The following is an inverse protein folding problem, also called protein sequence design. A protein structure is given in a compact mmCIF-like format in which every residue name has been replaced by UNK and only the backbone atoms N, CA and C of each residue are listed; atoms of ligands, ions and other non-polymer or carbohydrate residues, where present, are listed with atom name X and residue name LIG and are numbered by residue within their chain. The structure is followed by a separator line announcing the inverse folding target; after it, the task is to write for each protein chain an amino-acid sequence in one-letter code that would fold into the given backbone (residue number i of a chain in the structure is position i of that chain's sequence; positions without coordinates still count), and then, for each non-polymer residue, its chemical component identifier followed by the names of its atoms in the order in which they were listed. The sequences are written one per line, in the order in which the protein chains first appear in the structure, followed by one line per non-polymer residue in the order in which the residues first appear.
data_IF_613309867266
#
_entry.id   IF_613309867266
#
_cell.length_a   1.000
_cell.length_b   1.000
_cell.length_c   1.000
_cell.angle_alpha   90.00
_cell.angle_beta   90.00
_cell.angle_gamma   90.00
#
_symmetry.space_group_name_H-M   'P 1'
#
loop_
_entity.id
_entity.type
_entity.pdbx_description
1 polymer ?
#
# COMPACT_ATOMS: atom_id res chain seq x y z
N UNK A 1 -35.39 82.04 -23.84
CA UNK A 1 -36.02 80.73 -23.83
C UNK A 1 -35.59 79.89 -24.77
N UNK A 2 -34.83 78.77 -23.86
CA UNK A 2 -33.64 78.20 -24.62
C UNK A 2 -34.18 76.66 -23.66
N UNK A 3 -34.54 76.06 -24.90
CA UNK A 3 -35.39 74.27 -24.33
C UNK A 3 -34.20 73.37 -25.06
N UNK A 4 -33.35 73.03 -23.24
CA UNK A 4 -32.59 71.54 -23.54
C UNK A 4 -33.19 70.75 -23.67
N UNK A 5 -32.81 69.32 -24.80
CA UNK A 5 -33.09 68.46 -25.07
C UNK A 5 -31.93 67.30 -24.60
N UNK A 6 -32.82 66.13 -23.60
CA UNK A 6 -31.85 65.70 -23.22
C UNK A 6 -31.83 64.60 -23.83
N UNK A 7 -30.72 63.93 -24.22
CA UNK A 7 -30.23 62.73 -25.38
C UNK A 7 -29.89 61.45 -23.86
N UNK A 8 -31.22 60.78 -23.95
CA UNK A 8 -30.71 59.65 -23.17
C UNK A 8 -30.23 58.29 -23.73
N UNK A 9 -28.62 57.85 -23.89
CA UNK A 9 -28.18 56.59 -24.29
C UNK A 9 -28.32 55.22 -23.26
N UNK A 10 -28.83 54.66 -24.24
CA UNK A 10 -28.65 53.34 -23.81
C UNK A 10 -28.11 52.51 -23.97
N UNK A 11 -27.33 52.33 -22.73
CA UNK A 11 -26.26 50.84 -22.88
C UNK A 11 -27.17 49.90 -23.08
N UNK A 12 -26.76 48.81 -24.07
CA UNK A 12 -27.39 47.42 -24.23
C UNK A 12 -25.50 46.57 -23.28
N UNK A 13 -25.92 45.77 -22.10
CA UNK A 13 -24.43 45.58 -21.64
C UNK A 13 -25.60 43.72 -22.61
N UNK A 14 -23.97 43.26 -23.49
CA UNK A 14 -24.37 41.75 -24.05
C UNK A 14 -23.63 41.60 -22.93
N UNK A 15 -24.43 40.20 -21.85
CA UNK A 15 -23.75 39.01 -21.14
C UNK A 15 -23.59 37.96 -21.93
N UNK A 16 -22.40 37.51 -21.74
CA UNK A 16 -21.85 35.94 -22.37
C UNK A 16 -21.63 35.66 -21.35
N UNK A 17 -22.72 34.82 -21.63
CA UNK A 17 -22.90 33.62 -20.45
C UNK A 17 -21.45 32.42 -21.04
N UNK A 18 -20.67 32.56 -19.82
CA UNK A 18 -19.71 32.06 -19.91
C UNK A 18 -19.85 30.52 -19.66
N UNK A 19 -19.85 28.96 -20.34
CA UNK A 19 -20.31 27.69 -20.06
C UNK A 19 -19.45 27.18 -19.18
N UNK A 20 -19.32 27.42 -17.71
CA UNK A 20 -18.55 26.67 -16.82
C UNK A 20 -18.65 24.57 -17.64
N UNK A 21 -17.76 24.46 -18.16
CA UNK A 21 -17.62 22.79 -17.89
C UNK A 21 -17.44 22.31 -17.05
N UNK A 22 -18.51 21.95 -16.12
CA UNK A 22 -17.66 21.05 -15.14
C UNK A 22 -17.19 19.77 -15.26
N UNK A 23 -16.29 19.48 -14.78
CA UNK A 23 -15.29 18.85 -15.01
C UNK A 23 -15.73 17.43 -14.34
N UNK A 24 -16.52 16.66 -14.34
CA UNK A 24 -17.41 15.87 -13.56
C UNK A 24 -15.59 14.94 -13.34
N UNK A 25 -15.05 14.91 -12.29
CA UNK A 25 -14.39 13.70 -12.02
C UNK A 25 -14.90 12.69 -10.89
N UNK A 26 -15.72 11.37 -11.88
CA UNK A 26 -15.80 10.30 -11.30
C UNK A 26 -14.33 9.52 -10.71
N UNK A 27 -14.83 9.35 -9.24
CA UNK A 27 -13.85 8.21 -9.29
C UNK A 27 -14.04 7.16 -9.90
N UNK A 28 -13.45 6.66 -10.14
CA UNK A 28 -13.18 4.85 -10.37
C UNK A 28 -14.22 4.04 -9.53
N UNK A 29 -15.82 3.58 -9.72
CA UNK A 29 -16.13 2.68 -9.15
C UNK A 29 -15.00 1.35 -8.95
N UNK A 30 -15.33 1.15 -8.19
CA UNK A 30 -14.50 -0.50 -7.62
C UNK A 30 -14.52 -1.45 -8.96
N UNK A 31 -13.78 -2.28 -8.89
CA UNK A 31 -13.29 -3.15 -9.74
C UNK A 31 -14.75 -4.28 -9.62
N UNK A 32 -15.56 -4.68 -10.53
CA UNK A 32 -16.14 -5.86 -10.62
C UNK A 32 -15.13 -6.88 -10.14
N UNK A 33 -15.44 -8.40 -9.62
CA UNK A 33 -15.30 -9.32 -10.12
C UNK A 33 -15.38 -9.85 -11.40
N UNK A 34 -14.74 -10.01 -12.16
CA UNK A 34 -15.29 -10.22 -13.18
C UNK A 34 -13.99 -11.27 -14.20
N UNK A 35 -14.80 -12.52 -14.50
CA UNK A 35 -14.21 -13.54 -15.46
C UNK A 35 -12.66 -13.34 -15.85
N UNK A 36 -11.86 -13.87 -16.11
CA UNK A 36 -11.16 -13.90 -17.11
C UNK A 36 -10.27 -12.89 -17.53
N UNK A 37 -9.91 -11.84 -16.83
CA UNK A 37 -9.38 -10.41 -17.50
C UNK A 37 -8.15 -10.97 -17.03
N UNK A 38 -6.76 -10.26 -18.04
CA UNK A 38 -5.35 -10.47 -18.09
C UNK A 38 -5.34 -9.05 -16.45
N UNK A 39 -4.32 -9.27 -15.98
CA UNK A 39 -3.62 -8.46 -15.19
C UNK A 39 -3.08 -7.27 -15.57
N UNK A 40 -3.74 -5.91 -14.95
CA UNK A 40 -3.28 -4.59 -15.31
C UNK A 40 -1.74 -4.91 -15.46
N UNK A 41 -1.35 -4.41 -16.23
CA UNK A 41 0.45 -4.16 -15.77
C UNK A 41 0.51 -2.41 -16.38
N UNK A 42 1.42 -1.79 -15.53
CA UNK A 42 1.51 -0.03 -15.38
C UNK A 42 3.25 -0.43 -15.39
N UNK A 43 4.33 0.29 -16.57
CA UNK A 43 5.52 1.06 -16.34
C UNK A 43 5.55 1.99 -14.82
N UNK A 44 5.84 1.75 -13.99
CA UNK A 44 6.14 2.73 -12.78
C UNK A 44 7.36 3.98 -12.83
N UNK A 45 8.91 3.36 -13.23
CA UNK A 45 10.17 4.22 -13.43
C UNK A 45 10.83 3.15 -13.31
N UNK A 46 12.16 3.72 -14.18
CA UNK A 46 13.19 2.82 -14.51
C UNK A 46 12.80 1.61 -15.23
N UNK A 47 12.93 0.26 -14.15
CA UNK A 47 12.74 -0.79 -14.73
C UNK A 47 11.77 -1.86 -13.84
N UNK A 48 11.33 -0.62 -13.18
CA UNK A 48 9.94 -1.11 -12.10
C UNK A 48 8.54 -1.04 -12.79
N UNK A 49 7.75 -2.00 -12.75
CA UNK A 49 6.82 -2.56 -13.25
C UNK A 49 5.68 -2.32 -12.17
N UNK A 50 4.32 -2.59 -12.31
CA UNK A 50 2.95 -2.94 -11.05
C UNK A 50 2.62 -3.85 -11.96
N UNK A 51 1.66 -4.91 -11.35
CA UNK A 51 0.74 -6.04 -11.71
C UNK A 51 -0.73 -5.40 -10.82
N UNK A 52 -1.88 -5.36 -10.95
CA UNK A 52 -3.10 -5.04 -10.50
C UNK A 52 -3.47 -6.26 -10.73
N UNK A 53 -4.52 -6.64 -10.13
CA UNK A 53 -5.84 -7.40 -9.84
C UNK A 53 -5.53 -8.91 -9.74
N UNK A 54 -4.56 -9.83 -8.99
CA UNK A 54 -4.13 -10.04 -8.46
C UNK A 54 -4.11 -10.93 -7.06
N UNK A 55 -4.87 -10.00 -6.00
CA UNK A 55 -4.57 -9.89 -5.22
C UNK A 55 -4.14 -8.48 -3.94
N UNK A 56 -3.25 -8.38 -3.77
CA UNK A 56 -2.32 -7.32 -3.56
C UNK A 56 -1.63 -6.55 -4.64
N UNK A 57 -1.25 -4.67 -4.97
CA UNK A 57 0.01 -4.80 -5.56
C UNK A 57 1.06 -5.77 -5.48
N UNK A 58 1.65 -5.94 -6.82
CA UNK A 58 2.86 -6.75 -7.26
C UNK A 58 3.65 -5.72 -7.83
N UNK A 59 5.06 -5.62 -7.34
CA UNK A 59 5.73 -5.00 -8.02
C UNK A 59 6.96 -6.03 -8.44
N UNK A 60 7.19 -5.25 -10.42
CA UNK A 60 8.28 -6.34 -11.25
C UNK A 60 9.13 -5.48 -11.52
N UNK A 61 10.16 -5.96 -10.90
CA UNK A 61 11.91 -5.24 -11.59
C UNK A 61 11.97 -6.30 -12.85
N UNK A 62 12.52 -5.75 -13.79
CA UNK A 62 13.84 -6.66 -14.80
C UNK A 62 14.41 -5.88 -15.27
N UNK A 63 15.34 -6.73 -15.95
CA UNK A 63 17.29 -6.47 -16.32
C UNK A 63 17.68 -7.70 -16.65
N UNK A 64 18.72 -7.23 -16.75
CA UNK A 64 19.75 -8.54 -17.29
C UNK A 64 20.36 -9.57 -16.64
N UNK A 65 20.27 -9.11 -15.29
CA UNK A 65 20.18 -10.28 -13.84
C UNK A 65 19.33 -11.17 -13.84
N UNK A 66 17.92 -10.34 -14.62
CA UNK A 66 16.42 -11.43 -14.42
C UNK A 66 15.34 -10.68 -13.89
N UNK A 67 14.75 -11.56 -13.43
CA UNK A 67 13.26 -10.81 -12.79
C UNK A 67 13.05 -10.49 -11.04
N UNK A 68 13.12 -9.57 -10.41
CA UNK A 68 12.57 -9.54 -8.99
C UNK A 68 11.30 -9.51 -8.99
N UNK A 69 10.37 -9.80 -8.04
CA UNK A 69 9.00 -9.82 -7.80
C UNK A 69 8.86 -9.30 -6.42
N UNK A 70 7.93 -8.61 -6.01
CA UNK A 70 7.73 -8.23 -4.45
C UNK A 70 6.30 -8.44 -4.49
N UNK A 71 6.06 -9.63 -3.52
CA UNK A 71 4.48 -9.88 -3.63
C UNK A 71 4.10 -10.92 -4.55
N UNK A 72 3.06 -11.61 -4.42
CA UNK A 72 2.97 -12.72 -5.61
C UNK A 72 0.95 -12.86 -5.96
N UNK A 73 0.56 -12.26 -5.38
CA UNK A 73 -1.16 -12.29 -5.20
C UNK A 73 -1.92 -13.60 -5.05
N UNK A 74 -2.90 -13.50 -4.73
CA UNK A 74 -3.68 -14.87 -4.16
C UNK A 74 -3.33 -15.99 -5.48
N UNK A 75 -3.12 -17.26 -4.20
CA UNK A 75 -2.62 -18.57 -4.89
C UNK A 75 -3.24 -18.91 -6.57
N UNK A 76 -4.70 -18.17 -6.55
CA UNK A 76 -5.60 -18.75 -8.06
C UNK A 76 -5.29 -18.01 -8.63
N UNK A 77 -4.37 -16.94 -8.82
CA UNK A 77 -3.79 -16.21 -9.73
C UNK A 77 -2.71 -16.27 -10.22
N UNK A 78 -1.78 -17.04 -9.81
CA UNK A 78 -0.50 -17.42 -9.78
C UNK A 78 -0.20 -17.25 -11.37
N UNK A 79 -1.14 -18.36 -12.05
CA UNK A 79 -1.00 -18.33 -13.77
C UNK A 79 -0.80 -17.52 -14.42
N UNK A 80 -1.78 -16.20 -13.87
CA UNK A 80 -2.03 -14.87 -14.78
C UNK A 80 -0.45 -13.81 -14.48
N UNK A 81 0.00 -13.63 -13.07
CA UNK A 81 1.34 -13.49 -12.59
C UNK A 81 2.15 -13.39 -13.57
N UNK A 82 2.04 -14.75 -13.65
CA UNK A 82 3.56 -15.69 -14.77
C UNK A 82 3.10 -15.06 -15.65
N UNK A 83 2.16 -14.97 -16.62
CA UNK A 83 2.16 -14.51 -17.73
C UNK A 83 2.08 -13.36 -17.53
N UNK A 84 1.61 -12.74 -17.18
CA UNK A 84 2.19 -10.93 -17.12
C UNK A 84 3.48 -10.94 -17.24
N UNK A 85 4.57 -11.02 -15.99
CA UNK A 85 5.32 -11.27 -16.11
C UNK A 85 6.77 -11.71 -17.34
N UNK A 86 6.00 -12.53 -17.69
CA UNK A 86 6.76 -12.89 -19.15
C UNK A 86 6.58 -12.12 -20.26
N UNK A 87 5.34 -11.48 -20.45
CA UNK A 87 5.44 -10.35 -21.32
C UNK A 87 5.88 -9.30 -21.06
N UNK A 88 7.08 -9.14 -19.57
CA UNK A 88 7.97 -7.86 -19.36
C UNK A 88 9.09 -8.36 -19.74
N UNK A 89 9.32 -9.36 -19.13
CA UNK A 89 10.61 -10.17 -19.77
C UNK A 89 10.52 -11.79 -19.80
N UNK A 90 12.08 -11.67 -20.51
CA UNK A 90 11.95 -13.04 -20.83
C UNK A 90 12.85 -14.26 -20.12
N UNK A 91 13.36 -12.98 -19.10
CA UNK A 91 14.49 -13.81 -18.08
C UNK A 91 14.02 -14.13 -17.28
N UNK A 92 14.83 -15.30 -16.26
CA UNK A 92 13.62 -16.30 -15.46
C UNK A 92 13.59 -14.98 -14.22
N UNK A 93 12.79 -15.78 -13.53
CA UNK A 93 12.33 -14.64 -12.01
C UNK A 93 13.56 -15.43 -11.01
N UNK A 94 14.70 -14.55 -10.67
CA UNK A 94 15.33 -15.19 -9.11
C UNK A 94 15.47 -14.75 -8.23
N UNK A 95 14.50 -13.96 -7.99
CA UNK A 95 13.83 -13.15 -6.28
C UNK A 95 12.36 -13.21 -5.98
N UNK A 96 11.89 -13.76 -4.92
CA UNK A 96 10.56 -13.22 -4.39
C UNK A 96 10.55 -12.87 -3.02
N UNK A 97 10.42 -11.23 -3.31
CA UNK A 97 10.03 -10.97 -1.88
C UNK A 97 8.57 -10.96 -1.61
N UNK A 98 8.67 -10.88 -0.17
CA UNK A 98 7.85 -10.39 0.37
C UNK A 98 7.31 -9.55 1.11
N UNK A 99 6.50 -8.63 1.12
CA UNK A 99 6.22 -7.54 1.82
C UNK A 99 5.71 -8.09 3.53
N UNK A 100 5.08 -8.93 3.53
CA UNK A 100 4.32 -9.44 4.63
C UNK A 100 3.60 -10.82 3.97
N UNK A 101 3.08 -11.64 5.65
CA UNK A 101 2.84 -12.94 5.36
C UNK A 101 1.05 -13.13 4.50
N UNK A 102 0.48 -12.34 4.55
CA UNK A 102 -1.04 -12.46 4.48
C UNK A 102 -0.88 -12.97 2.97
N UNK A 103 -2.20 -13.69 2.50
CA UNK A 103 -2.30 -14.65 1.44
C UNK A 103 -2.39 -14.47 0.06
N UNK A 104 -3.02 -12.65 0.22
CA UNK A 104 -3.32 -11.82 -1.47
C UNK A 104 -2.21 -11.32 -1.80
N UNK A 105 -0.76 -11.57 -1.00
CA UNK A 105 1.11 -10.61 -1.22
C UNK A 105 1.60 -12.48 -1.26
N UNK A 106 1.46 -13.39 -0.96
CA UNK A 106 2.30 -14.35 -0.63
C UNK A 106 1.59 -15.69 -1.27
N UNK A 107 0.53 -15.61 -1.82
CA UNK A 107 -0.46 -16.75 -2.44
C UNK A 107 -0.02 -17.75 -3.36
N UNK A 108 0.88 -16.62 -4.43
CA UNK A 108 1.43 -17.21 -5.71
C UNK A 108 2.76 -17.43 -5.28
N UNK A 109 3.59 -17.59 -4.43
CA UNK A 109 5.42 -17.88 -4.11
C UNK A 109 5.53 -19.04 -4.60
N UNK A 110 4.80 -20.32 -4.23
CA UNK A 110 5.45 -21.24 -4.59
C UNK A 110 5.62 -21.57 -5.96
N UNK A 111 4.94 -21.60 -6.64
CA UNK A 111 4.13 -21.00 -8.43
C UNK A 111 5.57 -20.40 -8.66
N UNK A 112 5.41 -18.94 -8.21
CA UNK A 112 6.67 -18.18 -9.37
C UNK A 112 7.76 -18.63 -8.60
N UNK A 113 8.77 -18.99 -7.60
CA UNK A 113 9.44 -19.91 -7.57
C UNK A 113 10.10 -21.22 -8.34
N UNK A 114 9.52 -21.95 -8.18
CA UNK A 114 9.56 -22.62 -9.08
C UNK A 114 9.03 -22.60 -10.61
N UNK A 115 8.95 -21.49 -11.15
CA UNK A 115 8.79 -21.22 -13.08
C UNK A 115 10.00 -20.53 -12.64
N UNK A 116 10.58 -19.74 -11.52
CA UNK A 116 11.97 -19.13 -11.99
C UNK A 116 13.24 -19.98 -11.36
N UNK A 117 14.39 -19.41 -11.22
CA UNK A 117 15.48 -20.17 -11.23
C UNK A 117 16.87 -19.05 -10.35
N UNK A 118 17.52 -19.94 -9.39
CA UNK A 118 18.65 -19.59 -8.92
C UNK A 118 19.79 -19.55 -9.64
N UNK A 119 20.81 -18.60 -9.68
CA UNK A 119 22.36 -18.54 -10.34
C UNK A 119 22.23 -20.14 -10.39
N UNK A 120 22.40 -20.45 -9.32
CA UNK A 120 23.42 -22.12 -8.89
C UNK A 120 22.50 -23.17 -9.49
N UNK A 121 21.47 -22.86 -10.06
CA UNK A 121 20.21 -23.52 -10.13
C UNK A 121 19.06 -24.26 -9.33
N UNK A 122 18.18 -24.79 -9.30
CA UNK A 122 16.89 -24.67 -8.10
C UNK A 122 16.09 -23.65 -8.32
N UNK A 123 15.07 -23.55 -7.45
CA UNK A 123 13.98 -22.82 -7.56
C UNK A 123 14.00 -21.18 -7.54
N UNK A 124 13.67 -20.23 -7.78
CA UNK A 124 14.16 -18.81 -7.64
C UNK A 124 13.92 -18.38 -5.90
N UNK A 125 14.61 -18.26 -5.78
CA UNK A 125 14.59 -17.67 -4.03
C UNK A 125 13.53 -16.73 -3.15
N UNK A 126 12.67 -17.23 -2.49
CA UNK A 126 11.77 -16.54 -1.66
C UNK A 126 12.49 -15.49 -0.16
N UNK A 127 12.47 -14.71 -0.45
CA UNK A 127 12.96 -13.49 0.82
C UNK A 127 12.36 -12.53 1.65
N UNK A 128 11.93 -12.80 2.89
CA UNK A 128 11.44 -11.53 3.45
C UNK A 128 12.10 -12.12 5.00
N UNK A 129 11.46 -10.81 5.66
CA UNK A 129 11.81 -10.66 7.01
C UNK A 129 11.26 -12.36 7.78
N UNK A 130 12.30 -13.03 9.28
CA UNK A 130 11.94 -13.88 9.33
C UNK A 130 10.45 -14.19 10.45
N UNK A 131 10.04 -13.14 10.59
CA UNK A 131 8.48 -13.13 11.19
C UNK A 131 7.51 -13.56 10.06
N UNK A 132 7.63 -13.33 8.93
CA UNK A 132 6.75 -13.56 8.09
C UNK A 132 6.86 -15.38 7.86
N UNK A 133 7.81 -15.85 7.89
CA UNK A 133 8.24 -17.56 7.95
C UNK A 133 7.65 -17.66 9.18
N UNK A 134 7.70 -17.11 10.35
CA UNK A 134 7.00 -17.67 11.69
C UNK A 134 5.60 -17.72 11.47
N UNK A 135 5.19 -16.61 10.97
CA UNK A 135 3.73 -16.45 10.66
C UNK A 135 2.65 -17.51 9.61
N UNK A 136 3.68 -17.55 8.48
CA UNK A 136 2.94 -18.45 8.00
C UNK A 136 3.38 -19.96 7.75
N UNK A 137 4.50 -20.35 8.55
CA UNK A 137 4.53 -21.72 9.74
C UNK A 137 3.77 -22.04 10.97
N UNK A 138 3.02 -20.94 11.22
CA UNK A 138 2.15 -21.42 12.81
C UNK A 138 0.84 -21.74 12.29
N UNK A 139 0.06 -22.87 13.49
CA UNK A 139 -0.54 -23.58 12.57
C UNK A 139 -2.10 -22.66 12.97
N UNK A 140 -2.17 -21.42 13.21
CA UNK A 140 -3.40 -20.56 12.45
C UNK A 140 -2.86 -20.16 11.31
N UNK A 141 -1.85 -20.00 10.48
CA UNK A 141 -1.85 -19.37 9.17
C UNK A 141 -0.99 -20.08 8.34
N UNK A 142 -0.63 -21.37 8.91
CA UNK A 142 -0.34 -22.65 8.16
C UNK A 142 -0.42 -22.47 6.76
N UNK A 143 0.68 -22.49 5.67
CA UNK A 143 0.84 -21.89 4.52
C UNK A 143 1.55 -23.67 4.20
N UNK A 144 1.56 -24.17 2.72
CA UNK A 144 1.89 -25.24 1.74
C UNK A 144 3.83 -25.30 1.96
N UNK A 145 4.82 -25.62 2.52
CA UNK A 145 6.02 -24.99 2.86
C UNK A 145 6.81 -25.16 1.38
N UNK A 146 6.15 -25.49 0.27
CA UNK A 146 6.59 -24.60 -0.87
C UNK A 146 6.62 -23.49 -1.12
N UNK A 147 5.62 -22.86 -0.24
CA UNK A 147 5.43 -21.20 -0.54
C UNK A 147 5.74 -20.29 0.31
N UNK A 148 6.81 -20.62 1.44
CA UNK A 148 7.48 -20.29 2.95
C UNK A 148 8.76 -19.32 2.12
N UNK A 149 9.36 -18.45 2.65
CA UNK A 149 10.40 -17.85 2.73
C UNK A 149 11.32 -19.27 3.11
N UNK A 150 12.58 -19.15 1.47
CA UNK A 150 14.00 -20.09 1.34
C UNK A 150 15.21 -18.98 2.02
N UNK A 151 14.90 -18.24 2.11
CA UNK A 151 16.16 -17.10 3.01
C UNK A 151 14.96 -16.04 3.46
N UNK A 152 15.98 -15.50 4.92
CA UNK A 152 15.27 -14.70 5.90
C UNK A 152 16.39 -13.44 5.99
N UNK A 153 15.92 -12.61 6.55
CA UNK A 153 16.26 -11.55 7.31
C UNK A 153 15.90 -11.20 8.33
N UNK A 154 16.68 -10.69 9.42
CA UNK A 154 16.53 -10.11 10.81
C UNK A 154 17.14 -9.14 11.16
N UNK A 155 17.94 -8.29 10.52
CA UNK A 155 18.11 -7.03 11.05
C UNK A 155 17.08 -6.16 10.73
N UNK A 156 17.09 -4.52 10.88
CA UNK A 156 16.35 -3.78 10.21
C UNK A 156 16.20 -3.56 8.77
N UNK A 157 17.45 -3.84 8.57
CA UNK A 157 17.65 -3.36 7.18
C UNK A 157 18.00 -4.46 6.53
N UNK A 158 18.29 -4.73 4.59
CA UNK A 158 18.64 -5.77 4.19
C UNK A 158 18.85 -5.12 2.79
N UNK A 159 20.05 -5.42 2.12
CA UNK A 159 20.08 -5.03 0.72
C UNK A 159 20.25 -5.80 -0.01
N UNK A 160 19.90 -5.95 -1.29
CA UNK A 160 20.20 -7.22 -2.88
C UNK A 160 20.60 -5.93 -3.63
N UNK A 161 21.79 -6.08 -4.05
CA UNK A 161 22.01 -5.28 -5.40
C UNK A 161 21.86 -6.36 -6.41
N UNK A 162 20.79 -5.93 -7.54
CA UNK A 162 19.99 -6.41 -8.43
C UNK A 162 19.65 -5.78 -9.80
N UNK A 163 20.13 -6.03 -10.84
CA UNK A 163 19.70 -4.96 -12.22
C UNK A 163 20.21 -3.83 -12.13
N UNK A 164 21.52 -3.78 -11.73
CA UNK A 164 22.56 -2.43 -11.83
C UNK A 164 21.73 -1.29 -10.42
N UNK A 165 21.34 -1.49 -9.25
CA UNK A 165 20.55 -1.00 -8.99
C UNK A 165 20.42 -1.60 -7.24
N UNK A 166 20.46 -0.89 -5.84
CA UNK A 166 20.14 -1.27 -4.30
C UNK A 166 18.85 -1.43 -4.45
N UNK A 167 18.29 -2.90 -4.11
CA UNK A 167 17.25 -3.34 -3.96
C UNK A 167 17.01 -3.03 -1.83
N UNK A 168 16.53 -2.14 -1.55
CA UNK A 168 16.76 -2.03 -0.22
C UNK A 168 15.43 -2.57 0.64
N UNK A 169 15.63 -3.31 1.79
CA UNK A 169 14.26 -4.09 2.78
C UNK A 169 14.00 -3.38 3.55
N UNK A 170 12.99 -2.93 4.14
CA UNK A 170 13.55 -2.07 5.87
C UNK A 170 12.21 -2.67 6.35
N UNK A 171 12.72 -3.25 7.45
CA UNK A 171 11.79 -4.22 8.93
C UNK A 171 11.24 -3.13 9.36
N UNK A 172 9.46 -3.03 9.17
CA UNK A 172 9.08 -2.29 10.44
C UNK A 172 8.17 -2.92 11.24
N UNK A 173 8.59 -2.63 12.31
CA UNK A 173 8.36 -3.25 14.06
C UNK A 173 6.47 -3.13 14.08
N UNK A 174 5.74 -3.94 14.11
CA UNK A 174 4.37 -3.81 14.46
C UNK A 174 3.78 -3.21 13.48
N UNK A 175 3.89 -2.91 12.54
CA UNK A 175 2.58 -2.12 11.45
C UNK A 175 1.90 -2.17 11.16
N UNK A 176 0.87 -3.05 10.17
CA UNK A 176 0.13 -3.49 9.91
C UNK A 176 0.22 -5.13 10.41
N UNK A 177 1.28 -5.71 10.04
CA UNK A 177 1.86 -6.93 11.40
C UNK A 177 3.31 -6.57 11.90
N UNK A 178 3.60 -7.85 12.43
CA UNK A 178 4.94 -7.85 13.05
C UNK A 178 6.00 -8.00 11.79
N UNK A 179 6.37 -8.64 10.98
CA UNK A 179 6.44 -8.98 9.75
C UNK A 179 7.10 -8.16 8.23
N UNK A 180 6.22 -6.67 8.52
CA UNK A 180 6.32 -5.92 7.20
C UNK A 180 7.42 -5.32 6.75
N UNK A 181 7.53 -5.75 5.94
CA UNK A 181 9.18 -4.98 4.99
C UNK A 181 8.49 -3.78 4.01
N UNK A 182 9.22 -2.62 3.66
CA UNK A 182 9.29 -1.65 3.01
C UNK A 182 10.29 -1.73 1.50
N UNK A 183 9.82 -1.74 0.68
CA UNK A 183 11.21 -2.45 -0.53
C UNK A 183 11.31 -1.21 -0.84
N UNK A 184 12.79 -0.67 -1.27
CA UNK A 184 12.86 0.70 -1.99
C UNK A 184 13.77 0.55 -2.94
N UNK A 185 13.63 0.51 -4.45
CA UNK A 185 14.27 0.38 -5.80
C UNK A 185 15.36 1.53 -5.75
N UNK A 186 16.20 2.10 -4.98
CA UNK A 186 17.08 2.94 -5.01
C UNK A 186 17.50 3.98 -6.20
N UNK A 187 17.53 3.16 -7.31
CA UNK A 187 17.65 4.26 -8.92
C UNK A 187 16.48 4.32 -9.59
N UNK A 188 15.49 3.43 -9.71
CA UNK A 188 14.28 3.68 -9.88
C UNK A 188 13.30 4.47 -9.76
N UNK A 189 13.93 4.65 -7.88
CA UNK A 189 12.95 5.91 -7.13
C UNK A 189 11.52 4.99 -6.83
N UNK A 190 11.16 4.30 -6.62
CA UNK A 190 9.95 3.62 -6.34
C UNK A 190 10.16 2.35 -5.20
N UNK A 191 9.25 2.80 -4.38
CA UNK A 191 8.84 2.45 -2.93
C UNK A 191 7.18 1.60 -3.01
N UNK A 192 7.84 -0.01 -2.61
CA UNK A 192 6.56 -0.73 -2.15
C UNK A 192 6.64 -0.97 -0.77
N UNK A 193 5.25 -0.76 -0.36
CA UNK A 193 5.52 -0.09 0.74
C UNK A 193 4.57 -1.15 1.87
N UNK A 194 3.84 -2.23 0.17
CA UNK A 194 2.74 -3.28 1.49
C UNK A 194 1.72 -2.98 2.05
N UNK A 195 0.98 -3.17 2.56
CA UNK A 195 -0.36 -3.28 3.72
C UNK A 195 0.13 -2.26 4.74
N UNK A 196 1.61 -1.70 5.02
CA UNK A 196 1.50 -0.12 5.92
C UNK A 196 1.14 0.98 4.87
N UNK A 197 0.82 1.23 3.87
CA UNK A 197 0.22 2.40 2.73
C UNK A 197 -0.88 1.66 2.30
N UNK A 198 -1.99 2.13 1.97
CA UNK A 198 -3.12 1.64 1.33
C UNK A 198 -4.06 2.70 0.78
N UNK A 199 -4.78 2.89 -0.22
CA UNK A 199 -4.98 4.20 -0.77
C UNK A 199 -6.79 3.75 -0.74
N UNK A 200 -7.14 2.95 -0.38
CA UNK A 200 -8.43 1.59 -0.71
C UNK A 200 -9.50 1.98 0.54
N UNK A 201 -9.13 2.50 1.78
CA UNK A 201 -9.65 1.88 3.29
C UNK A 201 -8.93 2.66 3.94
N UNK A 202 -9.35 2.91 5.29
CA UNK A 202 -8.37 2.61 6.46
C UNK A 202 -7.87 1.74 6.99
N UNK A 203 -6.15 1.86 7.39
CA UNK A 203 -5.27 0.72 7.58
C UNK A 203 -6.09 -0.52 8.44
N UNK A 204 -5.58 -1.43 7.77
CA UNK A 204 -6.28 -3.03 8.20
C UNK A 204 -4.72 -3.25 9.93
N UNK A 205 -4.94 -3.29 10.80
CA UNK A 205 -3.78 -3.18 11.99
C UNK A 205 -4.27 -5.23 12.40
N UNK A 206 -3.63 -5.61 12.24
CA UNK A 206 -3.57 -7.23 12.42
C UNK A 206 -2.98 -7.45 14.05
N UNK A 207 -3.46 -6.97 14.69
CA UNK A 207 -3.38 -6.99 15.90
C UNK A 207 -2.95 -8.55 16.42
N UNK A 208 -3.75 -9.22 15.79
CA UNK A 208 -3.54 -10.80 16.41
C UNK A 208 -1.92 -11.24 15.67
N UNK A 209 -1.66 -10.91 15.20
CA UNK A 209 -0.32 -10.76 14.53
C UNK A 209 0.65 -9.72 14.29
N UNK A 210 0.82 -8.75 15.59
CA UNK A 210 1.45 -8.38 16.21
C UNK A 210 1.74 -6.46 15.42
N UNK A 211 0.54 -6.03 14.75
CA UNK A 211 0.07 -5.36 14.58
C UNK A 211 -0.36 -3.86 15.11
N UNK A 212 0.25 -2.70 14.74
CA UNK A 212 -0.65 -1.64 15.78
C UNK A 212 -0.25 -0.01 15.41
N UNK A 213 -1.39 0.47 16.06
CA UNK A 213 -1.67 1.87 15.48
C UNK A 213 -0.31 2.45 15.41
N UNK A 214 0.58 2.16 16.12
CA UNK A 214 1.90 3.34 16.98
C UNK A 214 3.24 2.49 15.44
N UNK A 215 3.02 1.57 15.48
CA UNK A 215 4.07 0.73 14.50
C UNK A 215 3.60 1.01 12.69
N UNK A 216 2.25 1.45 12.72
CA UNK A 216 1.26 1.36 11.38
C UNK A 216 2.46 3.42 11.13
N UNK A 217 2.15 4.49 12.32
CA UNK A 217 2.62 5.19 11.83
C UNK A 217 4.14 5.44 11.75
N UNK A 218 4.74 4.73 12.38
CA UNK A 218 6.33 4.50 12.17
C UNK A 218 7.12 4.01 10.61
N UNK A 219 5.91 3.32 10.12
CA UNK A 219 5.94 3.04 9.00
C UNK A 219 5.71 4.07 7.70
N UNK A 220 4.77 4.38 8.12
CA UNK A 220 4.30 5.76 6.95
C UNK A 220 5.60 7.06 7.15
N UNK A 221 5.83 6.54 8.43
CA UNK A 221 7.07 7.99 8.62
C UNK A 221 7.96 7.76 7.99
N UNK A 222 8.55 6.42 7.58
CA UNK A 222 9.79 5.70 6.83
C UNK A 222 9.62 6.00 5.86
N UNK A 223 8.61 5.65 5.00
CA UNK A 223 8.30 6.09 3.43
C UNK A 223 8.25 7.48 3.42
N UNK A 224 7.92 8.61 3.98
CA UNK A 224 8.31 10.06 4.09
C UNK A 224 9.45 10.30 4.41
N UNK A 225 10.48 9.22 4.90
CA UNK A 225 11.76 9.87 4.65
C UNK A 225 12.78 9.30 3.95
N UNK A 226 12.06 8.33 3.45
CA UNK A 226 12.96 7.57 2.17
C UNK A 226 12.12 8.92 0.65
N UNK A 227 10.94 8.75 0.94
CA UNK A 227 10.45 9.34 -0.46
C UNK A 227 10.89 10.95 -0.80
N UNK A 228 11.05 11.10 -1.93
CA UNK A 228 11.45 12.11 -2.33
C UNK A 228 10.11 13.34 -3.05
N UNK A 229 9.87 14.26 -2.04
CA UNK A 229 8.32 14.99 -3.00
C UNK A 229 8.64 15.32 -4.18
N UNK A 230 8.16 15.91 -5.11
CA UNK A 230 7.79 16.20 -6.50
C UNK A 230 8.65 17.62 -6.80
N UNK A 231 8.26 18.31 -5.88
CA UNK A 231 8.65 19.97 -5.80
C UNK A 231 10.42 19.35 -5.69
N UNK A 232 10.89 18.50 -5.14
CA UNK A 232 12.56 19.05 -5.02
C UNK A 232 12.98 17.75 -6.22
N UNK A 233 12.38 17.21 -6.33
CA UNK A 233 13.03 16.23 -8.20
C UNK A 233 11.73 16.22 -8.98
N UNK A 234 12.57 15.99 -10.50
CA UNK A 234 11.64 15.28 -11.27
C UNK A 234 10.75 14.57 -11.30
N UNK A 235 9.12 14.49 -10.93
CA UNK A 235 8.59 13.23 -10.31
C UNK A 235 8.36 12.96 -9.20
N UNK A 236 9.52 13.20 -8.78
CA UNK A 236 9.45 12.59 -7.11
C UNK A 236 9.47 11.19 -6.55
N UNK A 237 9.50 10.94 -5.50
CA UNK A 237 9.51 8.75 -5.37
C UNK A 237 7.80 8.69 -6.09
N UNK A 238 7.99 7.70 -6.94
CA UNK A 238 6.89 7.35 -6.41
C UNK A 238 6.62 5.87 -5.97
N UNK A 239 5.43 5.64 -4.79
CA UNK A 239 4.70 5.22 -3.74
C UNK A 239 3.68 4.05 -4.37
N UNK A 240 4.02 2.40 -4.74
CA UNK A 240 3.40 1.50 -4.73
C UNK A 240 2.43 1.28 -3.42
N UNK A 241 0.91 1.25 -3.14
CA UNK A 241 0.86 0.74 -1.92
C UNK A 241 0.23 -0.72 -1.92
N UNK A 242 -0.16 -1.42 -0.68
CA UNK A 242 -0.38 -2.58 -1.18
C UNK A 242 -1.77 -2.96 -1.79
N UNK A 243 -2.59 -2.05 -1.51
CA UNK A 243 -4.01 -2.00 -2.28
C UNK A 243 -4.11 -0.49 -2.64
N UNK A 244 -4.51 -0.09 -4.23
CA UNK A 244 -4.81 0.90 -4.80
C UNK A 244 -4.19 1.48 -6.08
N UNK A 245 -4.18 2.56 -5.96
CA UNK A 245 -2.65 3.45 -7.54
C UNK A 245 -1.20 3.79 -6.89
N UNK A 246 -0.90 3.92 -7.85
CA UNK A 246 0.08 4.13 -7.96
C UNK A 246 0.75 5.88 -6.85
N UNK A 247 0.81 6.22 -5.96
CA UNK A 247 0.74 7.53 -5.32
C UNK A 247 2.27 8.05 -5.20
N UNK A 248 2.49 8.98 -4.74
CA UNK A 248 3.68 10.17 -4.53
C UNK A 248 3.88 10.21 -2.66
N UNK A 249 4.68 10.93 -2.26
CA UNK A 249 4.99 11.60 -1.13
C UNK A 249 3.79 12.05 -0.47
N UNK A 250 3.15 13.20 -1.42
CA UNK A 250 2.11 14.03 -0.68
C UNK A 250 0.47 12.93 -0.48
N UNK A 251 0.63 11.88 -1.08
CA UNK A 251 -0.36 11.16 -0.98
C UNK A 251 -0.12 10.28 0.59
N UNK A 252 1.32 9.53 0.51
CA UNK A 252 1.69 9.23 1.92
C UNK A 252 1.77 10.10 3.13
N UNK A 253 1.98 11.81 3.13
CA UNK A 253 1.40 12.66 3.85
C UNK A 253 -0.23 12.67 4.27
N UNK A 254 -0.79 12.64 3.13
CA UNK A 254 -2.11 12.72 3.44
C UNK A 254 -2.62 11.80 4.48
N UNK A 255 -2.32 10.47 3.85
CA UNK A 255 -3.05 9.22 4.72
C UNK A 255 -2.41 8.98 5.94
N UNK A 256 -0.94 9.64 5.88
CA UNK A 256 -0.40 9.65 7.65
C UNK A 256 -0.91 10.65 8.67
N UNK A 257 -1.37 11.61 8.02
CA UNK A 257 -2.37 12.57 9.10
C UNK A 257 -3.28 12.60 9.00
N UNK A 258 -4.38 11.81 8.60
CA UNK A 258 -5.15 11.27 8.71
C UNK A 258 -5.27 10.24 9.60
N UNK A 259 -4.31 9.05 9.73
CA UNK A 259 -4.29 8.06 10.92
C UNK A 259 -3.62 8.57 12.05
N UNK A 260 -2.75 9.83 12.30
CA UNK A 260 -2.57 10.65 13.10
C UNK A 260 -3.47 11.26 13.56
N UNK A 261 -4.47 11.98 13.12
CA UNK A 261 -5.59 12.76 13.91
C UNK A 261 -6.56 11.71 14.40
N UNK A 262 -6.89 10.88 13.70
CA UNK A 262 -7.67 9.41 14.25
C UNK A 262 -7.20 9.05 15.43
N UNK A 263 -5.81 8.64 15.28
CA UNK A 263 -5.29 7.92 16.83
C UNK A 263 -5.49 8.87 17.81
N UNK A 264 -5.13 10.00 17.42
CA UNK A 264 -5.05 11.09 18.71
C UNK A 264 -5.89 11.25 19.30
N UNK A 265 -7.66 11.66 18.39
CA UNK A 265 -8.83 11.70 18.97
C UNK A 265 -8.99 10.42 19.70
N UNK A 266 -9.23 9.49 19.13
CA UNK A 266 -9.45 7.97 20.03
C UNK A 266 -8.10 8.18 21.33
N UNK A 267 -7.52 8.64 21.53
CA UNK A 267 -6.03 8.89 22.39
C UNK A 267 -7.21 9.67 23.44
N UNK A 268 -7.41 11.01 22.98
CA UNK A 268 -8.14 11.35 24.24
C UNK A 268 -9.56 11.07 24.72
N UNK A 269 -9.95 10.14 24.00
CA UNK A 269 -11.40 9.64 24.56
C UNK A 269 -10.93 8.45 25.40
N UNK A 270 -9.85 7.60 24.92
CA UNK A 270 -9.33 6.67 26.18
C UNK A 270 -8.76 7.12 27.13
N UNK A 271 -8.19 8.66 27.12
CA UNK A 271 -7.77 9.36 28.59
C UNK A 271 -8.54 9.45 29.35
N UNK A 272 -10.11 10.13 28.38
CA UNK A 272 -11.09 10.54 29.40
C UNK A 272 -12.29 9.26 29.67
N UNK A 273 -11.59 7.73 29.58
CA UNK A 273 -12.18 6.81 30.02
C UNK A 273 -13.99 6.97 29.01
N UNK A 274 -14.06 7.00 27.93
CA UNK A 274 -14.77 6.29 27.20
C UNK A 274 -14.71 5.03 26.79
N UNK A 275 -16.15 4.61 26.58
CA UNK A 275 -16.11 3.12 26.22
C UNK A 275 -16.07 2.74 25.01
N UNK A 276 -15.66 1.66 24.16
CA UNK A 276 -15.61 1.59 22.48
C UNK A 276 -16.78 1.96 22.29
N UNK A 277 -18.27 1.95 23.06
CA UNK A 277 -19.97 2.04 22.22
C UNK A 277 -19.60 3.86 22.14
N UNK A 278 -19.39 4.48 23.05
CA UNK A 278 -18.75 5.76 23.18
C UNK A 278 -17.94 6.66 21.90
N UNK A 279 -16.95 6.07 22.16
CA UNK A 279 -15.73 6.29 21.03
C UNK A 279 -16.28 6.35 19.47
N UNK A 280 -17.03 4.98 19.01
CA UNK A 280 -17.66 4.70 18.09
C UNK A 280 -18.55 5.68 17.54
N UNK A 281 -19.91 6.11 19.03
CA UNK A 281 -21.07 6.86 18.74
C UNK A 281 -20.27 8.58 19.07
N UNK A 282 -19.25 8.61 18.67
CA UNK A 282 -18.51 10.38 18.60
C UNK A 282 -17.82 10.27 17.44
N UNK A 283 -17.78 9.43 16.14
CA UNK A 283 -17.32 9.17 15.15
C UNK A 283 -16.19 10.14 14.97
N UNK A 284 -15.11 9.72 15.54
CA UNK A 284 -13.60 10.32 15.29
C UNK A 284 -13.49 10.37 13.80
N UNK A 285 -13.82 9.41 12.54
CA UNK A 285 -12.98 9.40 11.83
C UNK A 285 -14.10 10.06 10.53
N UNK A 286 -15.05 10.47 10.89
CA UNK A 286 -15.94 11.39 9.86
C UNK A 286 -15.84 12.08 9.11
N UNK A 287 -14.57 13.04 9.35
CA UNK A 287 -14.38 13.85 7.64
C UNK A 287 -13.55 13.28 7.28
N UNK A 288 -13.20 11.60 7.05
CA UNK A 288 -11.93 10.74 6.44
C UNK A 288 -13.25 10.08 5.76
N UNK A 289 -14.32 9.42 6.33
CA UNK A 289 -15.57 8.01 5.63
C UNK A 289 -15.69 8.08 5.13
N UNK A 290 -15.77 9.14 3.94
CA UNK A 290 -16.10 9.43 2.36
C UNK A 290 -15.06 8.81 1.47
N UNK A 291 -14.52 8.98 2.24
CA UNK A 291 -12.79 8.60 1.26
C UNK A 291 -12.53 7.30 1.37
N UNK A 292 -12.45 6.98 3.11
CA UNK A 292 -11.78 5.86 3.48
C UNK A 292 -12.61 5.29 4.04
N UNK A 293 -13.89 5.27 4.60
CA UNK A 293 -14.70 4.13 5.38
C UNK A 293 -15.74 3.58 4.46
N UNK A 294 -16.06 2.35 5.40
CA UNK A 294 -17.17 1.62 4.57
C UNK A 294 -17.63 0.99 5.89
N UNK A 295 -18.89 0.54 5.65
CA UNK A 295 -19.70 0.06 6.45
C UNK A 295 -19.58 -1.62 6.32
N UNK A 296 -19.26 -2.05 5.19
CA UNK A 296 -18.97 -3.41 4.66
C UNK A 296 -17.67 -4.14 4.06
N UNK A 297 -17.49 -5.32 4.25
CA UNK A 297 -16.06 -5.99 3.15
C UNK A 297 -15.02 -5.88 4.58
N UNK A 298 -13.62 -5.88 4.15
CA UNK A 298 -12.74 -6.27 4.82
C UNK A 298 -12.30 -5.77 6.34
N UNK A 299 -11.87 -4.02 5.58
CA UNK A 299 -11.81 -3.24 6.72
C UNK A 299 -13.23 -2.15 6.52
N UNK A 300 -13.53 -2.38 7.84
CA UNK A 300 -14.89 -1.48 8.01
C UNK A 300 -14.54 0.05 8.88
N UNK A 301 -15.63 1.01 9.10
CA UNK A 301 -14.85 2.13 9.78
C UNK A 301 -15.34 1.40 11.07
N UNK A 302 -16.02 0.74 11.85
CA UNK A 302 -16.41 0.43 13.16
C UNK A 302 -14.89 -0.39 13.33
N UNK A 303 -14.30 -1.40 12.73
CA UNK A 303 -13.38 -2.07 13.10
C UNK A 303 -12.32 -1.76 13.23
N UNK A 304 -11.89 -0.68 12.55
CA UNK A 304 -10.57 0.49 12.25
C UNK A 304 -10.87 1.28 13.97
N UNK A 305 -11.47 1.84 13.94
CA UNK A 305 -11.89 2.62 15.33
C UNK A 305 -11.65 1.48 17.02
N UNK A 306 -12.19 0.38 16.18
CA UNK A 306 -11.99 -0.62 17.48
C UNK A 306 -10.64 -1.28 18.06
N UNK A 307 -9.79 -1.23 16.16
CA UNK A 307 -8.59 -1.79 16.63
C UNK A 307 -8.12 -0.60 17.12
N UNK A 308 -7.93 0.72 16.93
CA UNK A 308 -7.13 1.66 17.62
C UNK A 308 -7.13 1.96 18.93
N UNK A 309 -8.76 1.68 19.43
CA UNK A 309 -9.02 1.87 20.55
C UNK A 309 -8.82 1.25 21.61
N UNK A 310 -8.33 -0.85 20.72
CA UNK A 310 -8.48 -1.38 21.90
C UNK A 310 -6.07 -1.37 21.90
N UNK A 311 -5.68 -1.03 21.07
CA UNK A 311 -4.42 -1.05 21.32
C UNK A 311 -3.67 0.28 22.19
N UNK A 312 -4.71 1.63 22.10
CA UNK A 312 -4.46 2.28 23.04
C UNK A 312 -4.98 2.15 24.01
N UNK A 313 -5.83 1.33 24.58
CA UNK A 313 -6.32 0.99 25.89
C UNK A 313 -5.39 0.21 26.88
N UNK A 314 -5.16 -0.80 25.79
CA UNK A 314 -3.85 -1.59 26.54
C UNK A 314 -1.98 -1.76 26.22
N UNK A 315 -2.05 -0.57 26.67
CA UNK A 315 -0.61 -0.38 25.61
C UNK A 315 0.36 -1.53 26.63
N UNK A 316 -0.08 -2.53 27.65
CA UNK A 316 1.07 -3.21 28.02
C UNK A 316 1.19 -4.88 27.70
N UNK A 317 -0.55 -4.34 27.20
CA UNK A 317 -0.23 -5.80 26.18
C UNK A 317 0.48 -6.38 24.79
N UNK A 318 1.55 -4.95 24.53
CA UNK A 318 2.83 -5.53 23.43
C UNK A 318 3.28 -6.73 23.94
N UNK A 319 3.97 -7.52 22.99
CA UNK A 319 5.05 -8.16 23.44
C UNK A 319 6.38 -7.82 23.64
N UNK A 320 7.13 -7.94 24.49
CA UNK A 320 8.43 -6.76 24.69
C UNK A 320 9.25 -7.79 23.48
N UNK A 321 9.16 -7.60 22.39
CA UNK A 321 10.38 -8.14 21.33
C UNK A 321 11.42 -7.80 21.65
N UNK A 322 12.33 -9.17 22.16
CA UNK A 322 13.43 -9.54 22.67
C UNK A 322 14.28 -9.40 21.57
#
# INVERSE_FOLDING_TARGET
MHTHHKLIAACALLGTLGLVQQVSTQAPAGQPAGNNSELGTLHVSGNVHLLVGAGGNIAVQTGDDGVLVVDTGLAQNADKVLAAIKKLSDKPIRWVLNTHFHPDHTGGNEALSKAGSKTNGGPAEILSHENVLTRMSAPANKRPTGSWPTDTYFPEEKDIYFNGEAVMLYHDQAAHTDGDSIIFFRKSDVVMAGDTFVTTSYPFIDQANGGSIQGELNALNRILDIAVPAHEQEGGTFVIPGHGRVCDEADVLEYRDMVTIVRDRIQDMVKRGMTIEQVKAAKPTLDYDRHYGSDTGFVTTAGFIEAVYKDLSNPKGKPLVR
#
